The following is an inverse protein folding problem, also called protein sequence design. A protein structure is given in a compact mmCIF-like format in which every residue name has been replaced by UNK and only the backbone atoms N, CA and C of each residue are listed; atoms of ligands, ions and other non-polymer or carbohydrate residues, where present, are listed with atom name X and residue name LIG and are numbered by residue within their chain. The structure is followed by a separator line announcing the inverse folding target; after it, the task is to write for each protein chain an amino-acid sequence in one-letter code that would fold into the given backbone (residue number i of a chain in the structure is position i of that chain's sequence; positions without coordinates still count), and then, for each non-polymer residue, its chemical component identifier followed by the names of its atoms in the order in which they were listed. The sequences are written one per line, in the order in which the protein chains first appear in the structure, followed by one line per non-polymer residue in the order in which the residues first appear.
data_IF_021289536679
#
_entry.id   IF_021289536679
#
_cell.length_a   1.000
_cell.length_b   1.000
_cell.length_c   1.000
_cell.angle_alpha   90.00
_cell.angle_beta   90.00
_cell.angle_gamma   90.00
#
_symmetry.space_group_name_H-M   'P 1'
#
loop_
_entity.id
_entity.type
_entity.pdbx_description
1 polymer ?
#
# COMPACT_ATOMS: atom_id res chain seq x y z
N UNK A 1 5.61 -10.58 6.71
CA UNK A 1 5.08 -10.79 5.49
C UNK A 1 4.43 -11.97 4.83
N UNK A 2 3.29 -12.21 4.97
CA UNK A 2 1.98 -12.87 4.65
C UNK A 2 1.61 -13.37 3.35
N UNK A 3 2.11 -14.64 2.56
CA UNK A 3 1.44 -14.63 1.60
C UNK A 3 0.02 -15.50 1.48
N UNK A 4 -0.91 -14.16 1.10
CA UNK A 4 -2.20 -14.83 1.22
C UNK A 4 -2.57 -15.77 0.23
N UNK A 5 -2.59 -16.33 -1.38
CA UNK A 5 -2.62 -16.70 -2.44
C UNK A 5 -3.13 -15.66 -3.20
N UNK A 6 -3.70 -16.48 -4.47
CA UNK A 6 -3.64 -15.56 -5.72
C UNK A 6 -4.86 -15.54 -6.51
N UNK A 7 -5.33 -14.45 -6.76
CA UNK A 7 -6.40 -14.14 -6.88
C UNK A 7 -7.05 -15.07 -7.85
N UNK A 8 -8.30 -15.07 -8.37
CA UNK A 8 -8.53 -15.46 -9.75
C UNK A 8 -8.79 -15.14 -10.80
N UNK A 9 -7.89 -14.10 -10.77
CA UNK A 9 -7.40 -13.55 -11.92
C UNK A 9 -5.91 -12.98 -11.90
N UNK A 10 -5.39 -14.10 -11.05
CA UNK A 10 -3.99 -14.41 -11.38
C UNK A 10 -2.45 -13.79 -10.81
N UNK A 11 -3.61 -12.71 -10.10
CA UNK A 11 -2.35 -11.93 -9.03
C UNK A 11 -2.38 -12.21 -7.58
N UNK A 12 -0.63 -12.57 -7.19
CA UNK A 12 -0.56 -13.24 -5.60
C UNK A 12 -0.66 -12.20 -5.08
N UNK A 13 -1.27 -12.15 -3.65
CA UNK A 13 -1.39 -11.25 -2.79
C UNK A 13 -1.04 -11.39 -1.30
N UNK A 14 0.23 -10.74 -0.92
CA UNK A 14 1.22 -10.53 -0.02
C UNK A 14 0.87 -9.53 1.31
N UNK A 15 -0.27 -9.94 2.56
CA UNK A 15 0.03 -9.27 3.32
C UNK A 15 0.95 -8.63 4.13
N UNK A 16 1.41 -7.48 4.79
CA UNK A 16 2.34 -7.10 5.50
C UNK A 16 1.90 -6.43 6.54
N UNK A 17 2.20 -6.17 7.54
CA UNK A 17 2.02 -5.26 8.55
C UNK A 17 2.59 -4.25 8.52
N UNK A 18 3.83 -4.14 7.61
CA UNK A 18 4.70 -2.85 7.69
C UNK A 18 3.86 -1.41 7.46
N UNK A 19 4.61 -0.26 8.46
CA UNK A 19 3.92 0.69 8.12
C UNK A 19 4.84 2.07 8.47
N UNK A 20 6.21 1.66 8.45
CA UNK A 20 7.43 2.47 8.62
C UNK A 20 8.39 2.28 7.56
N UNK A 21 8.72 3.51 6.92
CA UNK A 21 9.32 3.57 5.69
C UNK A 21 10.14 2.48 4.98
N UNK A 22 11.20 2.20 6.49
CA UNK A 22 12.25 0.96 6.70
C UNK A 22 11.57 -0.03 6.21
N UNK A 23 10.57 -0.68 6.87
CA UNK A 23 9.76 -1.67 7.00
C UNK A 23 9.24 -1.63 5.40
N UNK A 24 8.91 -0.97 5.02
CA UNK A 24 8.20 -0.96 3.62
C UNK A 24 9.11 -0.97 2.39
N UNK A 25 10.13 -0.47 2.96
CA UNK A 25 11.45 -1.03 1.35
C UNK A 25 11.64 -2.19 1.58
N UNK A 26 12.12 -2.65 2.98
CA UNK A 26 12.59 -3.76 2.99
C UNK A 26 11.51 -4.50 2.32
N UNK A 27 10.38 -4.97 2.95
CA UNK A 27 9.17 -5.55 2.20
C UNK A 27 9.16 -5.62 0.57
N UNK A 28 9.54 -4.72 0.05
CA UNK A 28 9.59 -4.39 -1.46
C UNK A 28 10.87 -5.51 -1.85
N UNK A 29 11.32 -4.86 -1.18
CA UNK A 29 12.90 -5.45 -1.77
C UNK A 29 13.02 -6.85 -1.44
N UNK A 30 11.84 -7.52 -0.34
CA UNK A 30 11.97 -9.10 -0.20
C UNK A 30 11.49 -9.85 -1.56
N UNK A 31 10.20 -8.76 -1.83
CA UNK A 31 9.11 -9.22 -2.77
C UNK A 31 9.79 -9.36 -4.19
N UNK A 32 10.79 -8.48 -4.52
CA UNK A 32 11.51 -8.35 -5.79
C UNK A 32 12.14 -9.34 -6.05
N UNK A 33 13.19 -10.14 -5.07
CA UNK A 33 13.88 -11.24 -5.09
C UNK A 33 13.43 -12.60 -4.90
N UNK A 34 11.85 -12.73 -4.34
CA UNK A 34 10.70 -13.90 -4.39
C UNK A 34 10.12 -14.03 -5.26
N UNK A 35 9.90 -13.03 -5.98
CA UNK A 35 9.30 -12.78 -7.73
C UNK A 35 9.85 -12.03 -8.58
N UNK A 36 11.46 -12.67 -9.33
CA UNK A 36 12.09 -11.93 -9.81
C UNK A 36 11.08 -11.83 -11.29
N UNK A 37 11.07 -10.68 -12.01
CA UNK A 37 10.49 -10.17 -13.20
C UNK A 37 9.11 -10.17 -13.50
N UNK A 38 8.51 -10.31 -12.11
CA UNK A 38 6.91 -9.94 -11.57
C UNK A 38 6.80 -8.21 -11.48
N UNK A 39 5.80 -8.08 -11.73
CA UNK A 39 5.37 -6.39 -11.88
C UNK A 39 4.82 -6.11 -10.32
N UNK A 40 5.05 -5.51 -9.22
CA UNK A 40 4.82 -4.98 -7.87
C UNK A 40 4.52 -3.53 -7.75
N UNK A 41 2.98 -4.29 -7.35
CA UNK A 41 1.85 -2.98 -6.93
C UNK A 41 1.97 -3.31 -5.77
N UNK A 42 1.97 -1.74 -4.95
CA UNK A 42 1.28 -1.45 -3.50
C UNK A 42 0.49 -1.30 -3.44
N UNK A 43 -0.45 -1.58 -2.31
CA UNK A 43 -1.70 -1.08 -1.69
C UNK A 43 -1.27 -0.33 -0.23
N UNK A 44 -0.98 0.95 -0.08
CA UNK A 44 -0.41 1.23 1.02
C UNK A 44 -1.63 2.22 1.89
N UNK A 45 -2.24 1.49 2.86
CA UNK A 45 -3.19 2.49 4.26
C UNK A 45 -1.87 3.61 5.07
N UNK A 46 -1.53 4.51 4.82
CA UNK A 46 -0.84 5.06 6.04
C UNK A 46 -1.40 5.03 7.74
N UNK A 47 -0.71 5.09 8.29
CA UNK A 47 -1.15 4.83 9.76
C UNK A 47 -1.21 6.11 10.71
N UNK A 48 -1.98 7.05 11.18
CA UNK A 48 -2.21 8.00 11.83
C UNK A 48 -1.10 9.45 10.87
N UNK A 49 -2.46 10.46 11.04
CA UNK A 49 -1.46 11.37 10.27
C UNK A 49 -0.26 12.13 11.45
N UNK A 50 0.08 11.61 12.44
CA UNK A 50 1.03 12.38 12.77
C UNK A 50 2.42 11.44 12.46
N UNK A 51 2.23 10.30 12.16
CA UNK A 51 3.26 9.36 11.88
C UNK A 51 3.85 9.50 10.49
N UNK A 52 2.96 9.69 9.70
CA UNK A 52 3.05 10.16 7.87
C UNK A 52 3.63 11.61 7.47
N UNK A 53 3.51 12.49 8.83
CA UNK A 53 4.03 13.90 8.60
C UNK A 53 5.59 13.67 9.02
N UNK A 54 5.55 12.59 10.47
CA UNK A 54 7.03 12.69 11.29
C UNK A 54 7.85 12.22 9.71
N UNK A 55 7.50 11.36 9.02
CA UNK A 55 7.89 10.41 7.87
C UNK A 55 8.10 10.96 6.28
N UNK A 56 7.08 12.05 6.33
CA UNK A 56 6.82 12.26 4.99
C UNK A 56 7.90 12.07 3.94
N UNK A 57 9.16 12.63 4.17
CA UNK A 57 9.88 12.66 3.38
C UNK A 57 10.71 11.11 2.91
N UNK A 58 10.88 10.04 3.84
CA UNK A 58 11.45 9.04 4.30
C UNK A 58 10.12 8.26 3.23
N UNK A 59 9.05 8.30 3.12
CA UNK A 59 8.04 7.63 2.71
C UNK A 59 7.95 7.80 1.17
N UNK A 60 8.23 9.11 1.20
CA UNK A 60 8.25 9.26 -0.40
C UNK A 60 9.10 8.50 -1.25
N UNK A 61 10.47 8.12 -0.86
CA UNK A 61 11.27 7.36 -1.16
C UNK A 61 11.31 5.92 -0.72
N UNK A 62 10.61 5.19 0.08
CA UNK A 62 10.11 4.08 0.49
C UNK A 62 9.37 3.12 -0.45
N UNK A 63 9.11 3.41 -1.77
CA UNK A 63 8.37 2.60 -2.74
C UNK A 63 9.28 2.41 -3.88
N UNK A 64 10.26 3.32 -3.41
CA UNK A 64 10.69 2.94 -5.19
C UNK A 64 11.47 1.93 -5.99
N UNK A 65 11.89 0.78 -5.02
CA UNK A 65 11.59 -0.86 -5.89
C UNK A 65 10.26 -1.13 -5.92
N UNK A 66 9.24 -0.82 -5.97
CA UNK A 66 8.12 -0.67 -6.39
C UNK A 66 7.49 -0.35 -8.00
N UNK A 67 6.70 -0.77 -8.69
CA UNK A 67 6.54 -0.66 -9.87
C UNK A 67 5.30 0.42 -10.05
N UNK A 68 4.37 0.46 -8.89
CA UNK A 68 3.13 0.82 -9.11
C UNK A 68 2.44 1.08 -7.38
N UNK A 69 2.16 2.03 -7.04
CA UNK A 69 1.17 2.38 -5.83
C UNK A 69 0.28 3.14 -5.73
N UNK A 70 -0.75 2.26 -5.27
CA UNK A 70 -2.15 3.12 -4.53
C UNK A 70 -2.30 2.97 -2.98
N UNK A 71 -2.55 4.59 -2.92
CA UNK A 71 -2.59 4.77 -1.64
C UNK A 71 -4.10 4.42 -1.19
N UNK A 72 -4.54 4.81 0.02
CA UNK A 72 -6.35 4.15 0.93
C UNK A 72 -6.06 5.85 1.57
N UNK A 73 -7.27 6.13 2.01
CA UNK A 73 -7.15 7.41 3.39
C UNK A 73 -6.54 6.63 4.55
N UNK A 74 -5.72 8.13 5.05
CA UNK A 74 -5.46 7.13 6.68
C UNK A 74 -5.92 6.65 7.65
N UNK A 75 -5.67 5.72 8.14
CA UNK A 75 -6.35 4.91 8.72
C UNK A 75 -5.74 5.98 10.67
N UNK A 76 -6.51 6.39 11.45
CA UNK A 76 -6.42 6.99 12.27
C UNK A 76 -7.80 7.26 13.25
N UNK A 77 -7.80 6.07 14.06
CA UNK A 77 -8.44 5.95 15.20
C UNK A 77 -8.54 6.98 16.63
N UNK A 78 -7.60 7.93 16.53
CA UNK A 78 -7.42 8.99 17.30
C UNK A 78 -8.63 10.16 17.30
N UNK A 79 -9.84 10.52 18.23
CA UNK A 79 -10.00 11.73 17.85
C UNK A 79 -9.20 12.87 17.24
N UNK A 80 -9.78 13.71 16.73
CA UNK A 80 -9.57 14.78 15.86
C UNK A 80 -9.24 15.93 16.66
N UNK A 81 -8.54 16.09 17.73
CA UNK A 81 -8.32 17.16 18.44
C UNK A 81 -7.27 17.66 18.41
N UNK A 82 -6.81 19.01 17.91
CA UNK A 82 -5.39 19.45 17.33
C UNK A 82 -4.17 18.59 17.30
N UNK A 83 -5.06 18.12 15.98
CA UNK A 83 -3.44 17.39 15.30
C UNK A 83 -3.78 17.97 13.80
N UNK A 84 -2.61 17.88 13.22
CA UNK A 84 -1.74 18.18 11.98
C UNK A 84 -2.42 17.33 11.16
N UNK A 85 -3.48 17.51 9.73
CA UNK A 85 -3.87 16.74 8.67
C UNK A 85 -3.22 16.74 7.73
N UNK A 86 -2.61 15.56 7.15
CA UNK A 86 -2.07 15.42 5.74
C UNK A 86 -3.27 15.08 4.51
N UNK A 87 -2.90 16.29 3.94
CA UNK A 87 -3.59 15.74 2.90
C UNK A 87 -2.81 14.69 1.86
N UNK A 88 -3.75 13.70 1.69
CA UNK A 88 -3.30 12.49 1.21
C UNK A 88 -3.39 12.68 -0.67
N UNK A 89 -4.29 13.35 -1.00
CA UNK A 89 -4.04 13.50 -2.22
C UNK A 89 -2.58 14.33 -2.63
N UNK A 90 -2.07 15.18 -1.91
CA UNK A 90 -0.38 15.75 -2.27
C UNK A 90 0.44 14.71 -1.77
N UNK A 91 -0.22 13.86 -0.92
CA UNK A 91 1.36 13.14 -0.12
C UNK A 91 1.29 12.05 -1.18
N UNK A 92 0.42 11.20 -2.09
CA UNK A 92 0.40 10.17 -2.95
C UNK A 92 1.28 10.97 -4.24
N UNK A 93 0.50 12.46 -4.34
CA UNK A 93 1.57 12.77 -5.45
C UNK A 93 2.93 13.32 -5.49
N UNK A 94 3.91 13.77 -4.13
CA UNK A 94 4.60 13.58 -4.17
C UNK A 94 5.48 11.76 -4.10
N UNK A 95 5.21 11.17 -4.05
CA UNK A 95 5.55 9.71 -3.68
C UNK A 95 6.82 9.56 -5.50
N UNK A 96 7.68 8.80 -4.96
CA UNK A 96 8.56 9.05 -5.93
C UNK A 96 8.17 8.58 -7.03
N UNK A 97 7.80 6.94 -6.72
CA UNK A 97 7.01 6.23 -7.88
C UNK A 97 5.60 6.30 -8.11
N UNK A 98 5.36 5.91 -9.47
CA UNK A 98 4.21 6.49 -9.89
C UNK A 98 2.72 5.44 -8.82
N UNK A 99 1.74 6.90 -8.60
CA UNK A 99 1.24 6.42 -7.47
C UNK A 99 0.19 6.93 -7.73
N UNK A 100 -1.20 6.70 -7.24
CA UNK A 100 -2.39 6.95 -7.08
C UNK A 100 -3.12 6.59 -6.22
N UNK A 101 -3.83 7.54 -5.82
CA UNK A 101 -4.73 7.96 -4.67
C UNK A 101 -6.06 7.21 -4.59
N UNK A 102 -6.95 6.29 -4.29
CA UNK A 102 -7.72 5.12 -4.23
C UNK A 102 -8.93 5.28 -3.29
N UNK A 103 -8.60 6.47 -2.49
CA UNK A 103 -10.20 6.89 -1.47
C UNK A 103 -9.82 5.84 -0.10
N UNK A 104 -11.15 5.56 0.39
CA UNK A 104 -11.11 4.61 1.41
C UNK A 104 -10.71 3.06 0.56
N UNK A 105 -10.76 2.13 1.48
CA UNK A 105 -10.09 0.52 1.64
C UNK A 105 -10.66 0.06 0.34
N UNK A 106 -12.06 -0.11 0.31
CA UNK A 106 -12.73 -1.13 -0.74
C UNK A 106 -12.78 -0.05 -1.87
N UNK A 107 -12.64 1.47 -2.14
CA UNK A 107 -12.93 1.60 -3.33
C UNK A 107 -11.49 1.47 -3.72
N UNK A 108 -10.29 1.60 -3.11
CA UNK A 108 -8.97 1.05 -3.61
C UNK A 108 -9.15 0.50 -4.09
N UNK A 109 -9.60 -0.81 -3.64
CA UNK A 109 -9.61 -2.52 -3.93
C UNK A 109 -10.26 -2.64 -5.47
N UNK A 110 -11.61 -1.29 -5.61
CA UNK A 110 -12.26 -1.52 -6.37
C UNK A 110 -11.36 -0.99 -7.57
N UNK A 111 -10.62 0.03 -7.79
CA UNK A 111 -9.97 0.86 -8.54
C UNK A 111 -8.67 -0.57 -8.93
N UNK A 112 -7.97 -1.10 -8.56
CA UNK A 112 -7.02 -2.37 -8.34
C UNK A 112 -7.77 -3.01 -9.42
N UNK A 113 -8.55 -3.79 -8.92
CA UNK A 113 -9.69 -4.39 -10.02
C UNK A 113 -10.12 -4.59 -11.01
N UNK A 114 -10.26 -3.52 -11.27
CA UNK A 114 -10.77 -3.04 -12.62
C UNK A 114 -9.92 -2.34 -13.48
N UNK A 115 -9.05 -1.49 -13.08
CA UNK A 115 -8.65 -0.67 -14.09
C UNK A 115 -7.03 -0.85 -13.83
N UNK A 116 -6.31 -1.50 -12.62
CA UNK A 116 -4.60 -1.56 -12.74
C UNK A 116 -3.74 -3.04 -12.23
N UNK A 117 -4.60 -3.89 -12.11
CA UNK A 117 -3.72 -5.68 -11.59
C UNK A 117 -3.93 -5.99 -13.21
N UNK A 118 -2.74 -6.48 -13.18
CA UNK A 118 -3.05 -7.06 -14.48
C UNK A 118 -2.36 -9.44 -13.89
N UNK A 119 -2.52 -9.59 -14.68
CA UNK A 119 -2.14 -11.43 -14.33
C UNK A 119 -0.42 -11.28 -13.86
N UNK A 120 0.00 -12.10 -13.17
CA UNK A 120 1.22 -12.42 -12.80
C UNK A 120 1.40 -10.94 -11.61
N UNK A 121 1.19 -10.03 -11.19
CA UNK A 121 1.24 -8.84 -10.47
C UNK A 121 1.18 -9.35 -9.03
N UNK A 122 2.96 -9.17 -8.19
CA UNK A 122 2.13 -9.31 -7.10
C UNK A 122 1.65 -7.58 -6.46
N UNK A 123 0.86 -8.12 -5.54
CA UNK A 123 0.35 -6.92 -4.63
C UNK A 123 0.78 -6.87 -3.00
N UNK A 124 1.15 -6.26 -2.71
CA UNK A 124 1.97 -6.03 -1.62
C UNK A 124 0.97 -5.21 -0.55
N UNK A 125 -0.21 -5.59 0.14
CA UNK A 125 -1.00 -4.77 0.96
C UNK A 125 -0.25 -4.55 2.46
N UNK A 126 0.04 -3.02 2.08
CA UNK A 126 0.54 -2.52 3.19
C UNK A 126 0.21 -2.06 4.16
N UNK A 127 0.45 -1.90 5.36
CA UNK A 127 -0.13 -1.21 6.64
C UNK A 127 -0.57 -1.94 8.12
N UNK A 128 -0.64 -1.37 9.12
CA UNK A 128 -1.43 -1.98 10.25
C UNK A 128 -2.39 -1.63 10.57
N UNK A 129 -3.58 -1.01 10.41
CA UNK A 129 -4.91 -1.19 10.34
C UNK A 129 -5.40 -2.28 9.99
N UNK A 130 -7.07 -1.92 9.44
CA UNK A 130 -8.00 -2.69 9.00
C UNK A 130 -7.74 -3.05 7.50
N UNK A 131 -6.59 -2.58 6.47
CA UNK A 131 -6.16 -2.41 5.51
C UNK A 131 -5.86 -4.47 5.34
N UNK A 132 -5.34 -5.00 6.26
CA UNK A 132 -5.01 -6.26 5.50
C UNK A 132 -6.84 -7.30 5.63
N UNK A 133 -8.01 -6.68 6.16
CA UNK A 133 -8.87 -7.45 5.73
C UNK A 133 -9.03 -7.83 4.05
N UNK A 134 -8.71 -6.45 3.35
CA UNK A 134 -8.70 -6.79 1.99
C UNK A 134 -8.05 -7.79 1.57
N UNK A 135 -6.64 -7.74 2.02
CA UNK A 135 -5.82 -8.78 1.26
C UNK A 135 -6.50 -10.43 1.39
N UNK A 136 -7.33 -10.35 2.64
CA UNK A 136 -7.66 -11.55 3.27
C UNK A 136 -9.15 -12.16 2.02
N UNK A 137 -9.73 -11.48 1.59
CA UNK A 137 -11.11 -10.62 1.07
C UNK A 137 -10.83 -10.83 -0.65
N UNK A 138 -9.51 -10.58 -1.08
CA UNK A 138 -9.41 -10.67 -2.58
C UNK A 138 -8.82 -11.82 -2.92
N UNK A 139 -8.76 -12.89 -2.21
CA UNK A 139 -8.45 -14.02 -2.16
C UNK A 139 -9.27 -15.15 -1.98
N UNK A 140 -10.18 -14.94 -1.76
CA UNK A 140 -11.40 -15.52 -0.97
C UNK A 140 -12.28 -16.22 -2.52
#
# INVERSE_FOLDING_TARGET
MEVKGDTSSGVTVIDDYAHHPVEIAATIAAAREAYPGRRIVCLFQPHTHDRTIQFYQEFLIAFDAADLVVTTDIYDARPDIEKELVDIAQFTADIHTTAQYGGPPMEARTLLERDILQQDDVLLVLGAGDITTIATEMVS
#
